data_IF_429604498735
#
_entry.id   IF_429604498735
#
_cell.length_a   1.000
_cell.length_b   1.000
_cell.length_c   1.000
_cell.angle_alpha   90.00
_cell.angle_beta   90.00
_cell.angle_gamma   90.00
#
_symmetry.space_group_name_H-M   'P 1'
#
loop_
_entity.id
_entity.type
_entity.pdbx_description
1 polymer ?
#
# COMPACT_ATOMS: atom_id res chain seq x y z
N UNK A 1 -14.82 -5.32 -8.76
CA UNK A 1 -14.17 -4.92 -8.04
C UNK A 1 -12.89 -5.15 -7.71
N UNK A 2 -11.59 -5.63 -7.85
CA UNK A 2 -10.64 -6.07 -6.98
C UNK A 2 -10.58 -6.03 -5.51
N UNK A 3 -10.16 -6.76 -4.99
CA UNK A 3 -10.36 -7.06 -3.34
C UNK A 3 -8.79 -7.00 -3.22
N UNK A 4 -8.75 -5.73 -2.34
CA UNK A 4 -7.28 -5.81 -1.69
C UNK A 4 -7.12 -6.76 -0.49
N UNK A 5 -6.56 -7.43 0.07
CA UNK A 5 -5.90 -7.73 1.16
C UNK A 5 -4.41 -7.22 1.91
N UNK A 6 -4.36 -6.61 2.67
CA UNK A 6 -2.85 -6.36 3.36
C UNK A 6 -3.24 -7.18 5.05
N UNK A 7 -1.76 -7.89 4.61
CA UNK A 7 -1.27 -8.87 6.45
C UNK A 7 -0.01 -8.38 6.86
N UNK A 8 -0.45 -7.51 7.61
CA UNK A 8 0.76 -6.38 8.78
C UNK A 8 1.23 -7.17 9.07
N UNK A 9 2.56 -7.46 10.01
CA UNK A 9 3.16 -7.89 11.04
C UNK A 9 3.09 -7.48 12.42
N UNK A 10 3.35 -7.94 13.19
CA UNK A 10 2.83 -8.15 14.17
C UNK A 10 2.76 -6.39 15.10
N UNK A 11 1.68 -5.39 14.99
CA UNK A 11 1.74 -4.16 15.12
C UNK A 11 1.25 -4.04 16.65
N UNK A 12 1.44 -2.69 17.20
CA UNK A 12 0.90 -2.74 18.47
C UNK A 12 -1.19 -2.22 17.96
N UNK A 13 -0.95 -1.63 17.44
CA UNK A 13 -2.85 -1.71 16.95
C UNK A 13 -2.85 -1.54 15.59
N UNK A 14 -4.09 -1.16 15.08
CA UNK A 14 -4.33 -1.91 13.56
C UNK A 14 -4.12 -1.01 12.33
N UNK A 15 -3.00 0.39 12.39
CA UNK A 15 -2.08 0.93 11.59
C UNK A 15 -0.73 0.70 12.05
N UNK A 16 -0.41 0.69 13.06
CA UNK A 16 0.99 0.45 13.73
C UNK A 16 1.25 1.75 14.24
N UNK A 17 0.54 3.15 13.98
CA UNK A 17 0.84 4.69 14.43
C UNK A 17 0.27 5.13 15.76
N UNK A 18 1.02 3.94 17.04
CA UNK A 18 0.38 4.18 18.54
C UNK A 18 2.01 4.08 18.77
N UNK A 19 1.97 5.12 19.82
CA UNK A 19 3.16 5.29 20.02
C UNK A 19 4.34 6.48 19.71
N UNK A 20 5.61 6.75 21.10
CA UNK A 20 6.00 8.35 20.16
C UNK A 20 7.49 7.82 19.34
N UNK A 21 7.16 6.97 18.84
CA UNK A 21 8.37 6.42 17.90
C UNK A 21 7.87 5.63 16.87
N UNK A 22 7.12 6.58 15.84
CA UNK A 22 5.59 6.05 14.80
C UNK A 22 7.00 6.05 13.48
N UNK A 23 6.71 4.50 13.00
CA UNK A 23 7.33 4.43 11.53
C UNK A 23 6.80 4.98 10.41
N UNK A 24 7.40 6.09 9.79
CA UNK A 24 6.90 7.37 8.90
C UNK A 24 5.92 6.55 7.39
N UNK A 25 6.64 5.06 7.10
CA UNK A 25 5.91 4.67 6.24
C UNK A 25 4.48 3.58 6.75
N UNK A 26 4.17 3.78 7.77
CA UNK A 26 2.86 3.18 8.73
C UNK A 26 1.96 4.15 8.40
N UNK A 27 2.58 5.77 8.90
CA UNK A 27 1.73 6.87 8.76
C UNK A 27 1.47 7.13 7.04
N UNK A 28 2.31 7.04 6.35
CA UNK A 28 2.10 7.41 4.83
C UNK A 28 0.93 6.22 4.11
N UNK A 29 1.06 5.08 4.23
CA UNK A 29 0.27 4.04 3.73
C UNK A 29 -0.66 3.85 4.29
N UNK A 30 -1.29 4.53 5.54
CA UNK A 30 -2.67 4.44 6.41
C UNK A 30 -2.84 5.53 6.10
N UNK A 31 -2.65 6.92 5.52
CA UNK A 31 -3.25 7.96 4.13
C UNK A 31 -3.68 7.31 3.14
N UNK A 32 -2.85 6.38 2.33
CA UNK A 32 -2.76 5.84 1.21
C UNK A 32 -4.02 4.68 1.09
N UNK A 33 -4.00 4.17 2.08
CA UNK A 33 -5.14 3.31 2.48
C UNK A 33 -6.45 4.10 2.42
N UNK A 34 -6.94 4.90 3.03
CA UNK A 34 -7.76 6.22 2.92
C UNK A 34 -8.25 6.53 2.15
N UNK A 35 -7.50 7.21 1.23
CA UNK A 35 -7.38 7.88 0.26
C UNK A 35 -7.33 6.90 -1.07
N UNK A 36 -7.85 5.78 -0.88
CA UNK A 36 -7.59 4.71 -1.91
C UNK A 36 -8.96 4.04 -1.87
N UNK A 37 -9.31 4.05 -0.24
CA UNK A 37 -10.85 3.91 0.02
C UNK A 37 -11.88 4.58 -0.35
N UNK A 38 -11.26 5.85 0.06
CA UNK A 38 -12.39 7.14 -0.85
C UNK A 38 -12.96 7.19 -2.15
N UNK A 39 -11.61 6.59 -2.99
CA UNK A 39 -11.52 6.24 -4.29
C UNK A 39 -12.38 5.02 -4.89
N UNK A 40 -12.77 4.35 -4.32
CA UNK A 40 -13.84 3.40 -3.87
C UNK A 40 -13.21 1.78 -4.39
N UNK A 41 -11.71 1.73 -3.78
CA UNK A 41 -11.24 0.57 -3.67
C UNK A 41 -11.84 -0.41 -2.68
N UNK A 42 -11.68 -1.42 -2.74
CA UNK A 42 -12.10 -2.68 -1.61
C UNK A 42 -10.82 -2.58 -1.02
N UNK A 43 -10.44 -2.50 0.05
CA UNK A 43 -9.33 -2.80 1.02
C UNK A 43 -9.78 -3.41 2.25
N UNK A 44 -9.18 -4.36 2.67
CA UNK A 44 -9.06 -5.24 3.76
C UNK A 44 -7.64 -5.19 4.56
N UNK A 45 -7.54 -4.98 5.82
CA UNK A 45 -6.21 -4.61 6.82
C UNK A 45 -6.50 -6.16 8.12
N UNK A 46 -5.12 -6.44 8.04
CA UNK A 46 -5.04 -7.57 9.11
C UNK A 46 -3.64 -7.40 9.98
N UNK A 47 -4.37 -7.26 10.97
CA UNK A 47 -2.52 -7.63 11.74
C UNK A 47 -2.50 -8.74 12.81
N UNK A 48 -1.42 -9.37 12.50
CA UNK A 48 -1.07 -10.62 13.43
C UNK A 48 -1.29 -10.64 14.43
N UNK A 49 -1.56 -9.43 15.58
CA UNK A 49 -1.41 -9.55 16.79
C UNK A 49 -2.84 -9.42 17.26
N UNK A 50 -3.35 -8.66 16.26
CA UNK A 50 -5.01 -8.89 16.42
C UNK A 50 -6.21 -9.64 16.25
N UNK A 51 -5.48 -10.31 15.17
CA UNK A 51 -6.21 -11.26 14.09
C UNK A 51 -5.22 -12.37 13.44
N UNK A 52 -4.94 -13.19 14.34
CA UNK A 52 -4.08 -14.39 14.40
C UNK A 52 -4.88 -15.50 13.09
N UNK A 53 -5.93 -15.82 13.59
CA UNK A 53 -6.66 -16.58 12.97
C UNK A 53 -6.91 -16.51 11.29
N UNK A 54 -7.29 -14.79 10.71
CA UNK A 54 -7.70 -14.76 9.69
C UNK A 54 -5.98 -15.01 8.53
N UNK A 55 -4.84 -15.17 9.13
CA UNK A 55 -3.83 -15.37 8.74
C UNK A 55 -3.44 -17.20 8.84
N UNK A 56 -3.99 -18.03 9.78
CA UNK A 56 -4.43 -19.13 9.50
C UNK A 56 -4.96 -19.83 8.68
N UNK A 57 -5.98 -18.98 8.51
CA UNK A 57 -7.59 -19.55 7.73
C UNK A 57 -7.26 -19.19 6.14
N UNK A 58 -6.65 -18.65 5.81
CA UNK A 58 -6.44 -17.98 4.55
C UNK A 58 -4.88 -18.62 4.05
N UNK A 59 -4.99 -20.21 3.13
CA UNK A 59 -3.96 -20.81 2.66
C UNK A 59 -2.93 -20.37 1.85
N UNK A 60 -3.08 -19.35 1.05
CA UNK A 60 -2.03 -18.34 0.81
C UNK A 60 -1.15 -17.44 1.36
N UNK A 61 -1.85 -17.00 2.59
CA UNK A 61 -0.91 -16.30 3.61
C UNK A 61 -0.46 -17.42 4.62
N UNK A 62 -0.78 -18.56 4.83
CA UNK A 62 -0.61 -19.40 5.68
C UNK A 62 1.09 -20.40 5.17
N UNK A 63 0.69 -20.54 3.69
CA UNK A 63 1.64 -21.05 2.81
C UNK A 63 3.03 -20.40 3.42
N UNK A 64 2.72 -18.89 2.98
CA UNK A 64 3.59 -17.91 2.54
C UNK A 64 4.54 -17.84 4.33
N UNK A 65 3.22 -17.69 5.59
CA UNK A 65 4.58 -17.87 6.74
C UNK A 65 4.95 -18.85 6.75
N UNK A 66 4.66 -20.02 6.15
CA UNK A 66 5.47 -21.36 6.71
C UNK A 66 6.64 -21.23 5.72
N UNK A 67 7.16 -20.57 4.36
CA UNK A 67 8.20 -20.53 4.06
C UNK A 67 9.40 -19.29 4.06
N UNK A 68 8.31 -18.23 4.21
CA UNK A 68 9.54 -17.20 4.46
C UNK A 68 9.15 -16.53 5.83
N UNK A 69 8.24 -17.14 6.94
CA UNK A 69 8.25 -16.43 8.14
C UNK A 69 7.46 -15.44 8.28
N UNK A 70 7.30 -14.73 9.77
CA UNK A 70 6.55 -13.27 9.65
C UNK A 70 7.37 -12.35 9.70
N UNK A 71 9.06 -12.44 9.25
CA UNK A 71 10.14 -11.30 8.51
C UNK A 71 9.68 -11.07 7.37
N UNK A 72 8.80 -11.72 7.03
CA UNK A 72 8.41 -11.30 5.24
C UNK A 72 7.78 -10.67 5.03
N UNK A 73 6.60 -10.19 6.07
CA UNK A 73 5.29 -9.08 6.20
C UNK A 73 5.79 -7.92 6.22
N UNK A 74 5.04 -6.89 5.87
CA UNK A 74 3.39 -7.11 5.09
C UNK A 74 3.22 -8.04 4.33
N UNK A 75 2.62 -8.50 3.84
CA UNK A 75 1.78 -9.35 2.46
C UNK A 75 0.91 -8.76 1.83
N UNK A 76 0.64 -8.64 0.60
CA UNK A 76 -0.39 -8.32 0.21
C UNK A 76 -0.74 -9.04 -1.10
N UNK A 77 -1.73 -8.85 -1.22
CA UNK A 77 -3.09 -10.27 -1.92
C UNK A 77 -3.95 -8.96 -2.74
N UNK A 78 -4.02 -9.13 -4.37
CA UNK A 78 -4.99 -8.75 -5.08
C UNK A 78 -5.84 -9.85 -5.86
N UNK A 79 -7.20 -10.17 -6.23
CA UNK A 79 -8.12 -11.40 -5.92
C UNK A 79 -6.90 -12.34 -5.23
N UNK A 80 -6.94 -13.02 -4.26
CA UNK A 80 -6.27 -14.09 -3.59
C UNK A 80 -4.76 -13.93 -3.86
N UNK A 81 -4.15 -13.78 -5.03
CA UNK A 81 -2.84 -13.72 -5.46
C UNK A 81 -1.67 -12.49 -4.67
N UNK A 82 -1.00 -13.00 -4.16
CA UNK A 82 0.24 -12.17 -4.14
C UNK A 82 1.04 -11.61 -4.81
N UNK A 83 1.05 -10.39 -4.34
CA UNK A 83 1.88 -8.81 -4.93
C UNK A 83 2.48 -8.51 -5.06
N UNK A 84 3.20 -8.31 -3.86
CA UNK A 84 3.72 -7.60 -2.44
C UNK A 84 3.98 -8.29 -1.25
N UNK A 85 5.27 -8.35 -1.35
CA UNK A 85 5.88 -8.61 0.14
C UNK A 85 7.21 -7.96 0.66
N UNK A 86 7.10 -7.96 1.90
CA UNK A 86 8.37 -7.07 2.94
C UNK A 86 8.03 -5.60 2.38
N UNK A 87 7.05 -5.14 1.90
CA UNK A 87 7.28 -3.57 2.08
C UNK A 87 5.66 -2.93 2.17
N UNK A 88 5.23 -1.79 2.37
CA UNK A 88 3.96 -1.45 2.15
C UNK A 88 4.24 -1.28 0.22
N UNK A 89 2.65 -0.83 -0.01
CA UNK A 89 2.79 -0.42 -1.38
C UNK A 89 2.39 0.66 -1.35
N UNK A 90 2.38 1.53 -2.85
CA UNK A 90 2.84 3.11 -3.21
C UNK A 90 1.38 3.35 -3.50
N UNK A 91 1.15 4.74 -3.49
CA UNK A 91 -0.62 4.98 -3.98
C UNK A 91 -0.41 4.49 -5.49
N UNK A 92 0.60 4.53 -6.20
CA UNK A 92 0.56 3.77 -7.37
C UNK A 92 0.17 2.74 -7.70
N UNK A 93 0.51 1.28 -6.90
CA UNK A 93 0.20 0.43 -6.63
C UNK A 93 -1.02 0.01 -6.40
N UNK A 94 -1.65 0.72 -5.10
CA UNK A 94 -3.07 0.71 -5.03
C UNK A 94 -3.77 1.36 -5.87
N UNK A 95 -3.82 2.32 -6.77
CA UNK A 95 -4.51 3.17 -7.64
C UNK A 95 -4.54 1.61 -9.00
N UNK A 96 -3.35 1.04 -9.35
CA UNK A 96 -3.60 0.08 -10.68
C UNK A 96 -3.85 -1.26 -10.34
N UNK A 97 -3.93 -1.74 -8.42
CA UNK A 97 -4.81 -2.97 -8.56
C UNK A 97 -6.26 -2.45 -8.39
N UNK A 98 -6.43 -1.62 -7.72
CA UNK A 98 -8.13 -1.22 -7.42
C UNK A 98 -8.67 -0.60 -9.02
N UNK A 99 -7.63 -0.01 -9.95
CA UNK A 99 -8.55 0.07 -10.88
C UNK A 99 -8.73 1.60 -10.81
N UNK A 100 -8.27 2.50 -10.22
CA UNK A 100 -8.71 3.97 -9.98
C UNK A 100 -7.86 4.86 -10.63
N UNK A 101 -8.38 5.49 -11.69
CA UNK A 101 -7.65 6.08 -13.24
C UNK A 101 -7.33 7.31 -12.37
N UNK A 102 -5.74 7.25 -12.28
CA UNK A 102 -4.98 8.17 -11.67
C UNK A 102 -5.33 9.35 -13.14
N UNK A 103 -5.95 10.22 -12.74
CA UNK A 103 -5.76 11.75 -13.61
C UNK A 103 -4.46 12.27 -13.41
N UNK A 104 -3.49 11.91 -14.04
CA UNK A 104 -1.93 11.75 -14.60
C UNK A 104 -2.51 13.70 -14.36
N UNK A 105 -1.94 14.08 -12.78
CA UNK A 105 -1.17 15.79 -12.75
C UNK A 105 -0.19 15.34 -13.85
N UNK A 106 -0.26 16.09 -15.12
CA UNK A 106 1.09 16.50 -15.80
C UNK A 106 1.55 17.60 -15.15
N UNK A 107 2.94 17.14 -14.35
CA UNK A 107 3.55 18.72 -13.83
C UNK A 107 3.90 19.20 -15.13
N UNK A 108 3.44 20.18 -16.00
CA UNK A 108 3.65 20.71 -16.89
C UNK A 108 5.03 21.53 -16.25
N UNK A 109 6.51 20.57 -16.49
CA UNK A 109 7.59 21.33 -16.22
C UNK A 109 7.82 22.79 -16.98
N UNK A 110 6.83 23.54 -17.06
CA UNK A 110 7.12 24.64 -17.27
C UNK A 110 8.63 25.23 -17.69
N UNK A 111 8.99 24.40 -18.93
CA UNK A 111 10.52 24.72 -19.69
C UNK A 111 10.35 25.83 -19.83
N UNK A 112 10.84 26.95 -19.34
CA UNK A 112 10.98 28.56 -20.09
C UNK A 112 11.92 28.45 -21.11
N UNK A 113 11.54 27.90 -22.71
CA UNK A 113 11.87 27.94 -24.05
C UNK A 113 12.06 29.80 -24.03
N UNK A 114 12.62 30.34 -23.80
CA UNK A 114 12.67 31.85 -24.07
C UNK A 114 14.39 31.98 -24.95
N UNK A 115 15.00 31.28 -25.61
CA UNK A 115 14.63 32.55 -26.93
C UNK A 115 15.36 33.40 -27.30
N UNK A 116 16.59 33.22 -27.52
CA UNK A 116 17.52 34.26 -27.93
C UNK A 116 16.76 35.05 -29.62
N UNK A 117 16.69 36.33 -29.11
CA UNK A 117 16.93 37.28 -29.96
C UNK A 117 17.39 38.99 -29.31
N UNK A 118 18.20 39.58 -30.45
CA UNK A 118 19.08 40.19 -30.43
C UNK A 118 18.30 41.57 -29.89
N UNK A 119 19.16 42.61 -28.68
CA UNK A 119 18.16 43.97 -28.69
C UNK A 119 19.47 44.85 -28.22
N UNK A 120 19.84 45.72 -29.69
CA UNK A 120 20.72 46.70 -29.36
C UNK A 120 21.83 47.18 -28.16
#
# INVERSE_FOLDING_TARGET
MKAIQVFDPALCCSTGVCGVDVDQQLVTFAADIDWAKKAGATIERFNLSQRPLAFAQNAVVKGFLERAGQEGLPLILVDGEIVLTGRYPNRGELARWAGIEQRAIEIKVASSCCGGSRCC
#
